data_IF_545974301928
#
_entry.id   IF_545974301928
#
_cell.length_a   1.000
_cell.length_b   1.000
_cell.length_c   1.000
_cell.angle_alpha   90.00
_cell.angle_beta   90.00
_cell.angle_gamma   90.00
#
_symmetry.space_group_name_H-M   'P 1'
#
loop_
_entity.id
_entity.type
_entity.pdbx_description
1 polymer ?
#
# COMPACT_ATOMS: atom_id res chain seq x y z
N UNK A 1 -2.03 -9.01 22.44
CA UNK A 1 -2.26 -9.32 21.35
C UNK A 1 -2.89 -10.42 20.16
N UNK A 2 -4.03 -10.08 19.91
CA UNK A 2 -4.80 -11.67 19.64
C UNK A 2 -3.77 -11.53 18.42
N UNK A 3 -3.02 -13.69 18.62
CA UNK A 3 -2.78 -14.11 17.47
C UNK A 3 -3.61 -14.35 16.49
N UNK A 4 -3.61 -14.63 15.15
CA UNK A 4 -4.16 -15.24 14.27
C UNK A 4 -5.37 -14.40 13.51
N UNK A 5 -5.01 -12.91 13.28
CA UNK A 5 -5.92 -12.20 12.31
C UNK A 5 -5.30 -12.68 11.19
N UNK A 6 -5.71 -14.01 9.99
CA UNK A 6 -5.82 -13.84 9.12
C UNK A 6 -6.81 -13.32 8.27
N UNK A 7 -6.57 -12.79 6.97
CA UNK A 7 -7.24 -11.58 6.08
C UNK A 7 -8.14 -12.63 5.54
N UNK A 8 -9.37 -12.31 4.94
CA UNK A 8 -10.12 -13.74 4.40
C UNK A 8 -9.57 -14.44 3.45
N UNK A 9 -9.96 -15.75 3.36
CA UNK A 9 -9.32 -16.88 2.90
C UNK A 9 -7.68 -16.48 2.67
N UNK A 10 -7.22 -16.14 3.44
CA UNK A 10 -5.87 -15.93 3.53
C UNK A 10 -4.90 -14.94 1.87
N UNK A 11 -6.45 -13.88 1.70
CA UNK A 11 -5.45 -13.13 0.07
C UNK A 11 -5.02 -12.45 0.61
N UNK A 12 -4.09 -11.74 0.57
CA UNK A 12 -3.11 -10.45 0.45
C UNK A 12 -3.66 -9.44 -0.87
N UNK A 13 -4.02 -8.45 -0.87
CA UNK A 13 -4.24 -7.26 -1.82
C UNK A 13 -3.45 -6.11 -1.60
N UNK A 14 -3.04 -6.28 -2.93
CA UNK A 14 -2.03 -5.13 -3.86
C UNK A 14 -3.15 -4.40 -4.85
N UNK A 15 -2.77 -2.60 -4.37
CA UNK A 15 -3.60 -1.59 -5.26
C UNK A 15 -2.24 -1.11 -5.83
N UNK A 16 -2.03 -1.53 -6.92
CA UNK A 16 -0.82 -0.70 -7.96
C UNK A 16 -1.29 0.62 -8.40
N UNK A 17 -0.75 1.44 -8.39
CA UNK A 17 -0.75 3.29 -9.05
C UNK A 17 0.02 3.29 -10.01
N UNK A 18 -0.15 4.31 -10.90
CA UNK A 18 0.40 4.95 -11.76
C UNK A 18 1.71 5.77 -10.87
N UNK A 19 2.49 6.12 -11.34
CA UNK A 19 4.59 6.43 -11.50
C UNK A 19 4.70 7.37 -10.36
N UNK A 20 3.10 7.78 -9.88
CA UNK A 20 3.73 8.73 -8.81
C UNK A 20 3.85 10.34 -9.19
N UNK A 21 4.36 9.96 -10.54
CA UNK A 21 4.58 11.71 -10.72
C UNK A 21 3.44 12.90 -11.45
N UNK A 22 2.47 11.85 -12.07
CA UNK A 22 1.28 12.26 -12.84
C UNK A 22 0.17 11.92 -11.15
N UNK A 23 -0.46 13.22 -11.28
CA UNK A 23 -1.21 13.83 -10.23
C UNK A 23 -2.45 12.89 -9.49
N UNK A 24 -2.42 11.63 -10.00
CA UNK A 24 -3.32 10.62 -9.60
C UNK A 24 -3.09 9.77 -8.34
N UNK A 25 -2.02 9.40 -7.74
CA UNK A 25 -1.58 9.22 -6.69
C UNK A 25 -2.01 9.63 -5.72
N UNK A 26 -1.79 10.91 -5.84
CA UNK A 26 -1.95 12.36 -4.51
C UNK A 26 -3.26 12.41 -4.44
N UNK A 27 -4.05 12.00 -5.42
CA UNK A 27 -5.79 12.19 -5.28
C UNK A 27 -6.50 12.53 -4.15
N UNK A 28 -7.17 13.11 -3.56
CA UNK A 28 -7.94 13.34 -2.47
C UNK A 28 -8.75 11.62 -1.56
N UNK A 29 -9.03 11.12 -2.96
CA UNK A 29 -9.58 9.23 -3.13
C UNK A 29 -8.53 8.43 -2.53
N UNK A 30 -7.28 8.66 -3.18
CA UNK A 30 -6.21 8.06 -2.42
C UNK A 30 -5.52 7.94 -0.67
N UNK A 31 -5.70 9.46 -0.88
CA UNK A 31 -5.04 9.85 0.50
C UNK A 31 -5.99 9.44 1.48
N UNK A 32 -7.20 9.36 1.31
CA UNK A 32 -8.35 9.12 2.20
C UNK A 32 -8.19 7.50 2.24
N UNK A 33 -8.28 6.61 1.14
CA UNK A 33 -8.03 5.15 0.96
C UNK A 33 -6.71 4.80 1.64
N UNK A 34 -5.40 5.22 1.60
CA UNK A 34 -4.42 4.33 2.03
C UNK A 34 -4.13 5.14 3.86
N UNK A 35 -4.62 5.69 4.22
CA UNK A 35 -5.04 5.83 5.64
C UNK A 35 -5.95 5.53 6.77
N UNK A 36 -6.72 4.38 5.79
CA UNK A 36 -8.29 3.90 6.22
C UNK A 36 -7.65 1.84 5.52
N UNK A 37 -8.56 1.49 6.42
CA UNK A 37 -8.28 0.20 6.68
C UNK A 37 -9.44 -1.04 5.67
N UNK A 38 -9.08 -1.54 4.61
CA UNK A 38 -10.27 -2.56 4.09
C UNK A 38 -11.34 -3.05 4.84
N UNK A 39 -12.31 -2.74 4.82
CA UNK A 39 -13.30 -3.40 5.91
C UNK A 39 -12.80 -5.16 5.75
N UNK A 40 -13.36 -5.72 4.95
CA UNK A 40 -12.79 -7.52 4.79
C UNK A 40 -11.53 -7.99 4.68
N UNK A 41 -10.91 -7.41 4.11
CA UNK A 41 -9.14 -7.91 4.09
C UNK A 41 -8.40 -7.11 4.97
N UNK A 42 -8.96 -6.07 5.98
CA UNK A 42 -8.09 -5.29 6.39
C UNK A 42 -6.43 -5.02 5.82
N UNK A 43 -5.82 -5.57 5.36
CA UNK A 43 -4.09 -5.25 5.03
C UNK A 43 -4.32 -5.31 3.29
N UNK A 44 -4.36 -3.95 2.95
CA UNK A 44 -4.12 -3.78 1.48
C UNK A 44 -2.87 -2.86 1.17
N UNK A 45 -1.98 -3.80 0.24
CA UNK A 45 -0.42 -3.04 0.28
C UNK A 45 -0.32 -2.30 -0.94
N UNK A 46 0.14 -1.38 -0.51
CA UNK A 46 0.45 -0.34 -1.66
C UNK A 46 1.13 -0.15 -2.59
N UNK A 47 1.14 0.01 -4.01
CA UNK A 47 2.42 -0.16 -4.95
C UNK A 47 2.25 1.02 -6.01
N UNK A 48 3.10 1.30 -6.16
CA UNK A 48 3.57 2.32 -7.39
C UNK A 48 4.75 2.45 -8.04
N UNK A 49 5.23 2.76 -9.48
CA UNK A 49 6.25 2.04 -10.59
C UNK A 49 7.03 3.32 -10.48
N UNK A 50 8.24 3.08 -10.25
CA UNK A 50 9.06 4.15 -10.67
C UNK A 50 9.70 4.36 -12.00
N UNK A 51 9.92 5.52 -12.93
CA UNK A 51 10.52 5.12 -13.80
C UNK A 51 10.89 3.98 -14.82
N UNK A 52 11.74 3.63 -14.26
CA UNK A 52 12.37 2.48 -14.35
C UNK A 52 12.01 1.11 -14.21
N UNK A 53 10.67 0.89 -13.94
CA UNK A 53 10.09 -0.15 -14.03
C UNK A 53 10.07 -0.86 -12.49
N UNK A 54 10.52 -0.45 -11.50
CA UNK A 54 10.86 -1.02 -10.01
C UNK A 54 9.41 -0.67 -9.28
N UNK A 55 9.05 -1.57 -8.63
CA UNK A 55 7.83 -1.25 -7.71
C UNK A 55 8.29 -1.05 -6.19
N UNK A 56 7.54 0.09 -5.62
CA UNK A 56 7.36 0.47 -4.46
C UNK A 56 6.61 0.65 -3.64
N UNK A 57 6.65 0.17 -2.39
CA UNK A 57 5.91 0.41 -1.38
C UNK A 57 5.54 1.94 -1.08
N UNK A 58 4.15 1.71 -1.18
CA UNK A 58 3.54 3.37 -0.88
C UNK A 58 2.92 3.40 0.11
N UNK A 59 3.51 4.62 1.41
CA UNK A 59 2.65 4.40 2.76
C UNK A 59 2.38 5.82 2.75
N UNK A 60 1.57 5.93 3.80
CA UNK A 60 1.35 7.72 4.18
C UNK A 60 2.46 7.96 5.24
N UNK A 61 2.81 9.16 4.34
CA UNK A 61 3.63 9.76 5.11
C UNK A 61 3.26 11.18 6.13
N UNK A 62 2.78 11.25 7.78
CA UNK A 62 2.17 12.36 8.31
C UNK A 62 2.79 13.13 7.87
N UNK A 63 4.16 13.23 8.16
CA UNK A 63 5.25 14.47 8.20
C UNK A 63 5.83 15.06 6.63
N UNK A 64 5.00 14.17 5.57
CA UNK A 64 4.89 15.26 4.11
C UNK A 64 4.02 15.33 4.23
N UNK A 65 2.80 15.01 5.02
CA UNK A 65 1.17 14.73 4.60
C UNK A 65 1.65 14.41 3.00
N UNK A 66 1.73 13.43 2.42
CA UNK A 66 1.69 13.17 1.12
C UNK A 66 2.15 11.28 1.27
N UNK A 67 1.66 10.38 0.09
CA UNK A 67 1.93 9.10 -0.19
C UNK A 67 3.42 9.54 -0.79
N UNK A 68 4.61 8.54 0.17
CA UNK A 68 5.41 8.50 -0.53
C UNK A 68 6.01 6.76 0.05
N UNK A 69 7.44 6.61 -0.72
CA UNK A 69 7.77 5.45 -0.96
C UNK A 69 8.72 4.76 0.59
N UNK A 70 8.10 3.51 1.01
CA UNK A 70 9.34 3.33 1.68
C UNK A 70 10.14 2.20 1.84
N UNK A 71 10.60 1.95 0.56
CA UNK A 71 11.07 1.25 -0.43
C UNK A 71 10.85 0.24 -0.99
N UNK A 72 11.21 -0.53 -1.77
CA UNK A 72 11.31 -1.79 -2.81
C UNK A 72 9.79 -2.50 -2.02
N UNK A 73 8.74 -3.27 -3.38
CA UNK A 73 7.67 -3.97 -3.27
C UNK A 73 8.24 -5.27 -3.35
N UNK A 74 8.79 -6.98 -2.49
CA UNK A 74 8.98 -8.15 -2.87
C UNK A 74 7.21 -8.50 -2.20
N UNK A 75 7.54 -9.95 -2.71
CA UNK A 75 6.22 -10.74 -2.93
C UNK A 75 5.95 -11.44 -0.96
N UNK A 76 7.23 -11.45 -0.56
CA UNK A 76 7.33 -11.59 1.00
C UNK A 76 6.75 -10.57 2.01
N UNK A 77 6.39 -9.41 0.98
CA UNK A 77 5.95 -8.52 2.37
C UNK A 77 4.38 -9.09 2.26
N UNK A 78 3.91 -9.68 1.62
CA UNK A 78 2.30 -9.93 1.60
C UNK A 78 1.87 -11.38 2.08
N UNK A 79 3.45 -12.15 2.57
CA UNK A 79 2.96 -13.45 3.12
C UNK A 79 2.83 -12.97 4.40
N UNK A 80 3.85 -12.41 4.93
CA UNK A 80 4.20 -11.95 6.47
C UNK A 80 3.76 -11.11 6.92
N UNK A 81 2.19 -11.07 7.55
CA UNK A 81 2.01 -10.36 8.38
C UNK A 81 1.90 -10.23 9.70
N UNK A 82 3.06 -9.09 10.10
CA UNK A 82 3.90 -8.45 11.50
C UNK A 82 2.51 -8.23 12.44
#
# INVERSE_FOLDING_TARGET
>A
GINGRRTKDSIALVEIKDDGETGRLHSVSNTIKIRSDHQEYKNVFWTFREGDGVFLKAVWNEGRNRIFSSGPFEIEDMVLLR
#
